data_IF_495411652178
#
_entry.id   IF_495411652178
#
_cell.length_a   1.000
_cell.length_b   1.000
_cell.length_c   1.000
_cell.angle_alpha   90.00
_cell.angle_beta   90.00
_cell.angle_gamma   90.00
#
_symmetry.space_group_name_H-M   'P 1'
#
loop_
_entity.id
_entity.type
_entity.pdbx_description
1 polymer ?
#
# COMPACT_ATOMS: atom_id res chain seq x y z
N UNK A 1 -4.41 -55.30 -44.16
CA UNK A 1 -4.37 -54.21 -45.22
C UNK A 1 -4.11 -52.66 -44.54
N UNK A 2 -3.00 -51.91 -44.85
CA UNK A 2 -2.58 -51.24 -45.98
C UNK A 2 -3.36 -49.85 -45.38
N UNK A 3 -2.85 -48.58 -45.51
CA UNK A 3 -1.39 -48.38 -45.73
C UNK A 3 -0.96 -47.25 -45.24
N UNK A 4 0.17 -46.73 -44.97
CA UNK A 4 0.95 -46.02 -45.08
C UNK A 4 0.93 -44.34 -45.93
N UNK A 5 1.44 -43.47 -45.12
CA UNK A 5 2.22 -42.73 -45.68
C UNK A 5 2.42 -41.19 -45.18
N UNK A 6 3.79 -41.04 -45.04
CA UNK A 6 3.66 -39.59 -44.41
C UNK A 6 3.89 -38.75 -46.08
N UNK A 7 3.96 -37.09 -45.72
CA UNK A 7 4.73 -36.45 -46.19
C UNK A 7 4.80 -35.14 -45.89
N UNK A 8 5.23 -34.32 -46.10
CA UNK A 8 6.83 -33.86 -46.26
C UNK A 8 6.80 -32.76 -45.65
N UNK A 9 8.31 -32.15 -45.09
CA UNK A 9 9.15 -31.17 -44.82
C UNK A 9 9.48 -30.31 -46.09
N UNK A 10 9.25 -28.99 -46.01
CA UNK A 10 10.10 -28.09 -46.90
C UNK A 10 10.13 -27.07 -46.69
N UNK A 11 11.56 -26.00 -46.13
CA UNK A 11 11.78 -25.54 -46.30
C UNK A 11 11.22 -23.76 -47.35
N UNK A 12 11.22 -22.41 -46.65
CA UNK A 12 11.92 -21.86 -47.24
C UNK A 12 12.56 -21.06 -46.39
N UNK A 13 13.80 -20.71 -46.69
CA UNK A 13 14.88 -19.65 -45.92
C UNK A 13 15.30 -18.92 -47.08
N UNK A 14 14.68 -17.13 -46.97
CA UNK A 14 14.89 -16.59 -47.70
C UNK A 14 15.69 -15.65 -46.94
N UNK A 15 16.98 -15.52 -46.99
CA UNK A 15 18.33 -14.14 -47.23
C UNK A 15 18.11 -13.00 -47.63
N UNK A 16 17.73 -12.00 -46.55
CA UNK A 16 17.69 -10.87 -47.40
C UNK A 16 18.89 -9.90 -46.94
N UNK A 17 19.73 -9.45 -47.94
CA UNK A 17 20.92 -8.81 -47.57
C UNK A 17 21.17 -7.51 -47.42
N UNK A 18 22.37 -7.42 -46.79
CA UNK A 18 22.67 -6.25 -46.51
C UNK A 18 22.97 -5.13 -47.33
N UNK A 19 22.17 -3.58 -47.73
CA UNK A 19 22.92 -3.00 -48.30
C UNK A 19 23.23 -1.78 -47.54
N UNK A 20 24.08 -1.48 -47.40
CA UNK A 20 25.01 -0.25 -47.32
C UNK A 20 25.03 0.97 -48.01
N UNK A 21 24.51 1.78 -47.42
CA UNK A 21 24.60 3.18 -48.76
C UNK A 21 25.13 4.35 -47.23
N UNK A 22 26.47 4.23 -48.36
CA UNK A 22 26.96 6.48 -47.67
C UNK A 22 26.56 7.04 -48.65
N UNK A 23 26.02 8.15 -48.13
CA UNK A 23 25.88 9.68 -48.58
C UNK A 23 25.71 10.31 -47.65
N UNK A 24 26.87 11.61 -47.41
CA UNK A 24 27.29 12.79 -48.03
C UNK A 24 26.56 13.33 -47.54
N UNK A 25 27.37 14.45 -47.17
CA UNK A 25 27.31 15.79 -46.43
C UNK A 25 26.34 16.76 -47.13
N UNK A 26 25.53 17.62 -46.73
CA UNK A 26 25.39 19.02 -46.81
C UNK A 26 24.96 19.47 -46.03
N UNK A 27 25.78 21.16 -45.24
CA UNK A 27 25.71 21.62 -44.26
C UNK A 27 24.83 22.66 -45.08
N UNK A 28 23.27 22.96 -44.54
CA UNK A 28 22.77 24.49 -44.82
C UNK A 28 22.15 25.34 -43.00
N UNK A 29 23.14 26.07 -42.72
CA UNK A 29 22.76 27.04 -41.56
C UNK A 29 21.65 27.62 -41.73
N UNK A 30 20.53 27.63 -40.94
CA UNK A 30 19.79 28.88 -40.79
C UNK A 30 18.87 28.21 -39.63
N UNK A 31 17.78 29.46 -39.00
CA UNK A 31 18.47 30.05 -37.88
C UNK A 31 17.85 29.83 -36.38
N UNK A 32 18.22 31.09 -35.63
CA UNK A 32 17.85 30.49 -33.94
C UNK A 32 16.39 30.86 -33.93
N UNK A 33 15.38 29.79 -33.65
CA UNK A 33 14.17 30.11 -32.99
C UNK A 33 14.06 29.81 -31.61
N UNK A 34 14.02 30.38 -30.82
CA UNK A 34 13.68 30.86 -29.72
C UNK A 34 12.83 29.77 -29.19
N UNK A 35 13.35 28.68 -28.82
CA UNK A 35 12.18 27.44 -27.90
C UNK A 35 12.34 27.93 -26.35
N UNK A 36 11.30 29.01 -25.92
CA UNK A 36 11.63 28.70 -24.64
C UNK A 36 11.62 27.77 -23.67
N UNK A 37 12.52 27.41 -22.65
CA UNK A 37 12.06 26.41 -21.93
C UNK A 37 11.45 26.46 -21.22
N UNK A 38 10.11 26.14 -21.33
CA UNK A 38 9.14 25.98 -19.64
C UNK A 38 9.95 25.42 -18.65
N UNK A 39 10.56 25.50 -17.62
CA UNK A 39 11.16 25.61 -16.83
C UNK A 39 10.00 25.05 -16.05
N UNK A 40 9.16 24.39 -15.47
CA UNK A 40 8.38 23.94 -14.64
C UNK A 40 9.23 23.87 -12.94
N UNK A 41 9.01 25.83 -12.69
CA UNK A 41 9.61 25.98 -11.13
C UNK A 41 8.79 25.45 -10.38
N UNK A 42 8.60 24.29 -10.04
CA UNK A 42 7.64 23.61 -8.78
C UNK A 42 8.22 24.68 -7.52
N UNK A 43 7.88 25.21 -7.72
CA UNK A 43 7.74 26.09 -6.28
C UNK A 43 6.32 25.89 -5.63
N UNK A 44 6.11 24.91 -4.91
CA UNK A 44 5.43 24.62 -4.06
C UNK A 44 5.97 25.63 -2.75
N UNK A 45 4.92 26.60 -2.20
CA UNK A 45 5.48 27.29 -0.89
C UNK A 45 5.93 26.63 0.16
N UNK A 46 6.81 26.07 0.77
CA UNK A 46 7.01 25.12 1.69
C UNK A 46 6.43 26.06 3.06
N UNK A 47 5.39 25.66 3.73
CA UNK A 47 4.72 26.02 5.13
C UNK A 47 5.67 24.95 6.05
N UNK A 48 6.93 25.33 6.85
CA UNK A 48 7.40 25.80 7.87
C UNK A 48 6.65 26.15 8.83
N UNK A 49 5.95 25.27 9.18
CA UNK A 49 5.52 24.94 10.62
C UNK A 49 6.47 24.27 11.35
N UNK A 50 7.30 24.38 11.90
CA UNK A 50 8.54 23.65 12.96
C UNK A 50 7.44 22.86 13.99
N UNK A 51 6.91 21.69 13.31
CA UNK A 51 6.38 20.82 14.51
C UNK A 51 7.69 20.18 14.88
N UNK A 52 7.56 19.89 16.11
CA UNK A 52 8.61 19.46 16.74
C UNK A 52 9.65 17.92 16.42
N UNK A 53 10.55 17.96 16.69
CA UNK A 53 11.60 16.97 15.81
C UNK A 53 10.87 15.24 16.14
N UNK A 54 10.27 14.64 15.60
CA UNK A 54 9.49 13.47 15.41
C UNK A 54 10.40 12.57 15.69
N UNK A 55 11.48 11.46 16.52
CA UNK A 55 12.01 11.13 17.05
C UNK A 55 11.17 10.04 17.20
N UNK A 56 10.17 10.10 18.42
CA UNK A 56 9.67 8.94 19.44
C UNK A 56 8.38 8.71 19.39
N UNK A 57 7.64 7.61 19.32
CA UNK A 57 6.40 7.36 18.69
C UNK A 57 5.82 7.47 20.03
N UNK A 58 5.20 7.80 21.17
CA UNK A 58 5.19 7.39 22.74
C UNK A 58 4.66 5.78 23.11
N UNK A 59 5.43 5.00 23.61
CA UNK A 59 5.39 3.84 23.75
C UNK A 59 4.76 3.39 25.18
N UNK A 60 3.26 3.18 25.36
CA UNK A 60 3.00 2.45 26.63
C UNK A 60 3.41 1.22 26.97
N UNK A 61 3.99 0.38 27.27
CA UNK A 61 4.47 -0.69 27.49
C UNK A 61 3.27 -1.74 27.85
N UNK A 62 2.27 -1.80 28.38
CA UNK A 62 1.60 -2.03 28.95
C UNK A 62 0.46 -2.54 27.76
N UNK A 63 0.63 -1.70 26.71
CA UNK A 63 -0.54 -1.67 25.65
C UNK A 63 0.12 -2.67 24.53
N UNK A 64 -0.56 -3.24 23.97
CA UNK A 64 -0.13 -4.24 22.71
C UNK A 64 -0.22 -3.81 21.95
N UNK A 65 -1.48 -2.51 21.42
CA UNK A 65 -1.53 -1.65 20.16
C UNK A 65 -1.59 0.01 20.78
N UNK A 66 -0.63 1.00 20.56
CA UNK A 66 -0.47 2.17 20.68
C UNK A 66 -1.16 2.76 19.33
N UNK A 67 -2.11 3.75 19.75
CA UNK A 67 -2.10 5.04 19.04
C UNK A 67 -1.96 6.02 19.37
N UNK A 68 -1.30 6.82 19.09
CA UNK A 68 -1.46 8.42 18.80
C UNK A 68 -1.64 9.42 17.54
N UNK A 69 -2.47 10.32 18.23
CA UNK A 69 -2.61 11.67 17.03
C UNK A 69 -1.84 12.46 16.99
N UNK A 70 -1.87 13.05 15.61
CA UNK A 70 -0.90 14.20 14.83
C UNK A 70 -1.63 15.12 14.00
N UNK A 71 -2.72 15.39 14.40
CA UNK A 71 -3.52 16.49 13.48
C UNK A 71 -4.75 15.47 13.10
N UNK A 72 -4.70 15.41 11.55
CA UNK A 72 -5.07 14.49 10.83
C UNK A 72 -4.78 13.02 10.67
N UNK A 73 -3.83 13.16 11.27
CA UNK A 73 -2.78 11.56 11.17
C UNK A 73 -3.33 10.76 12.24
N UNK A 74 -3.38 9.31 12.40
CA UNK A 74 -3.10 8.58 13.17
C UNK A 74 -2.01 7.84 12.87
N UNK A 75 -1.01 7.66 14.25
CA UNK A 75 -0.03 6.49 14.09
C UNK A 75 -0.61 5.24 15.00
N UNK A 76 -0.27 4.39 14.33
CA UNK A 76 -1.03 2.81 15.01
C UNK A 76 0.09 1.80 15.18
N UNK A 77 0.11 1.25 16.21
CA UNK A 77 1.73 0.84 16.47
C UNK A 77 1.43 -0.51 17.04
N UNK A 78 2.10 -1.82 16.72
CA UNK A 78 2.15 -3.51 17.37
C UNK A 78 3.40 -3.18 18.11
N UNK A 79 2.90 -2.94 19.18
CA UNK A 79 3.78 -3.20 20.23
C UNK A 79 3.68 -4.33 21.52
N UNK A 80 4.56 -5.51 20.74
CA UNK A 80 5.22 -6.26 21.28
C UNK A 80 6.44 -6.71 21.12
N UNK A 81 7.33 -5.71 20.98
CA UNK A 81 8.81 -6.51 20.48
C UNK A 81 9.36 -7.42 20.84
N UNK A 82 9.55 -7.76 22.27
CA UNK A 82 10.06 -8.91 23.15
C UNK A 82 9.33 -10.13 22.81
N UNK A 83 8.21 -10.50 21.68
CA UNK A 83 7.59 -11.52 20.96
C UNK A 83 8.01 -11.50 19.82
N UNK A 84 8.62 -10.27 18.95
CA UNK A 84 8.85 -9.78 17.33
C UNK A 84 7.85 -9.36 16.75
N UNK A 85 6.41 -8.67 18.07
CA UNK A 85 5.48 -8.21 17.12
C UNK A 85 4.39 -9.43 16.83
N UNK A 86 4.50 -10.37 17.37
CA UNK A 86 4.02 -11.60 17.29
C UNK A 86 1.82 -11.12 17.53
N UNK A 87 1.51 -11.76 16.45
CA UNK A 87 -0.14 -10.98 16.71
C UNK A 87 -1.21 -12.13 17.46
N UNK A 88 -1.20 -11.96 18.68
CA UNK A 88 -2.31 -12.45 19.31
C UNK A 88 -3.73 -11.95 19.60
N UNK A 89 -4.62 -13.08 19.85
CA UNK A 89 -5.99 -12.46 19.65
C UNK A 89 -6.16 -10.99 19.73
N UNK A 90 -5.91 -11.07 21.77
CA UNK A 90 -6.39 -9.54 22.19
C UNK A 90 -4.91 -8.05 20.66
N UNK A 91 -3.98 -8.56 20.85
CA UNK A 91 -3.61 -7.31 19.62
C UNK A 91 -4.11 -7.53 18.29
N UNK A 92 -5.37 -8.34 17.72
CA UNK A 92 -5.90 -8.50 16.55
C UNK A 92 -6.98 -7.83 17.15
N UNK A 93 -7.69 -7.93 17.99
CA UNK A 93 -8.74 -7.33 18.67
C UNK A 93 -8.49 -5.53 18.69
N UNK A 94 -7.38 -5.63 19.20
CA UNK A 94 -7.02 -3.47 19.54
C UNK A 94 -6.73 -3.30 17.94
N UNK A 95 -6.29 -4.03 17.11
CA UNK A 95 -5.79 -3.16 15.67
C UNK A 95 -7.29 -3.03 15.51
N UNK A 96 -8.46 -3.73 15.04
CA UNK A 96 -9.86 -3.57 14.88
C UNK A 96 -10.11 -2.71 15.17
N UNK A 97 -10.17 -2.33 16.48
CA UNK A 97 -10.49 -1.29 17.55
C UNK A 97 -10.22 0.03 17.10
N UNK A 98 -8.98 0.12 16.93
CA UNK A 98 -7.86 1.36 16.34
C UNK A 98 -8.59 1.36 14.66
N UNK A 99 -8.66 0.54 14.01
CA UNK A 99 -9.23 0.67 12.61
C UNK A 99 -10.72 1.15 12.74
N UNK A 100 -11.33 0.37 13.78
CA UNK A 100 -12.77 1.01 13.81
C UNK A 100 -12.82 2.58 13.71
N UNK A 101 -12.35 2.77 15.23
CA UNK A 101 -12.05 4.66 15.44
C UNK A 101 -11.59 5.50 14.66
N UNK A 102 -10.44 5.23 13.87
CA UNK A 102 -9.77 5.74 12.51
C UNK A 102 -10.86 5.83 11.72
N UNK A 103 -11.73 5.09 11.36
CA UNK A 103 -12.14 5.49 10.19
C UNK A 103 -13.57 5.73 10.38
N UNK A 104 -14.07 5.66 11.53
CA UNK A 104 -15.52 6.41 12.47
C UNK A 104 -14.74 8.05 12.87
N UNK A 105 -13.81 8.38 13.17
CA UNK A 105 -13.54 9.64 14.05
C UNK A 105 -13.27 10.49 12.21
N UNK A 106 -14.26 11.62 12.34
CA UNK A 106 -14.42 12.47 10.82
C UNK A 106 -13.19 13.44 10.78
N UNK A 107 -12.30 13.76 12.02
CA UNK A 107 -11.61 14.61 12.21
C UNK A 107 -9.80 13.98 11.42
N UNK A 108 -9.89 12.49 11.51
CA UNK A 108 -8.69 12.16 11.40
C UNK A 108 -8.77 11.69 9.61
N UNK A 109 -7.88 11.84 8.81
CA UNK A 109 -7.80 11.55 7.33
C UNK A 109 -7.01 10.31 6.76
N UNK A 110 -6.11 9.87 7.61
CA UNK A 110 -5.22 9.27 7.02
C UNK A 110 -4.29 8.10 8.14
N UNK A 111 -4.16 7.19 8.30
CA UNK A 111 -3.35 6.03 8.94
C UNK A 111 -1.86 5.79 8.69
N UNK A 112 -1.32 5.53 10.00
CA UNK A 112 0.30 4.97 9.71
C UNK A 112 -0.16 3.78 10.57
N UNK A 113 0.13 2.80 10.05
CA UNK A 113 0.31 1.28 10.96
C UNK A 113 2.14 1.15 10.49
N UNK A 114 2.42 0.54 11.96
CA UNK A 114 3.56 0.27 11.95
C UNK A 114 3.89 -0.50 12.94
N UNK A 115 5.42 -1.08 13.31
CA UNK A 115 5.53 -2.08 14.74
C UNK A 115 6.54 -0.71 15.88
N UNK A 116 6.65 -1.54 16.83
CA UNK A 116 7.29 -0.94 17.68
C UNK A 116 9.02 -2.10 17.63
N UNK A 117 10.10 -1.41 17.76
CA UNK A 117 11.28 -2.16 17.85
C UNK A 117 11.62 -2.63 16.43
N UNK A 118 12.18 -3.99 16.48
CA UNK A 118 13.14 -4.05 15.58
C UNK A 118 12.59 -4.46 14.29
N UNK A 119 11.35 -5.41 14.43
CA UNK A 119 10.58 -5.94 13.42
C UNK A 119 9.14 -5.32 13.71
N UNK A 120 8.89 -5.37 12.12
CA UNK A 120 7.13 -4.93 11.91
C UNK A 120 6.41 -6.40 12.29
N UNK A 121 6.45 -7.07 11.95
CA UNK A 121 5.89 -8.49 12.41
C UNK A 121 5.93 -9.70 12.09
N UNK A 122 6.32 -10.90 13.12
CA UNK A 122 6.74 -12.30 12.71
C UNK A 122 5.41 -13.12 12.50
N UNK A 123 4.01 -12.38 12.31
CA UNK A 123 2.77 -13.01 11.94
C UNK A 123 2.46 -13.38 13.41
N UNK A 124 1.06 -14.44 12.97
CA UNK A 124 0.44 -14.79 14.37
C UNK A 124 1.19 -15.59 15.87
N UNK A 125 0.55 -15.15 16.45
CA UNK A 125 1.04 -15.73 17.95
C UNK A 125 0.34 -17.29 17.86
N UNK A 126 0.90 -18.66 17.23
CA UNK A 126 -0.12 -19.74 16.88
C UNK A 126 -0.54 -20.37 18.29
N UNK A 127 0.64 -20.08 19.23
CA UNK A 127 -0.10 -20.98 20.92
C UNK A 127 -1.13 -20.15 21.15
N UNK A 128 -1.16 -18.59 21.27
CA UNK A 128 -2.36 -17.91 21.70
C UNK A 128 -3.97 -17.94 21.57
N UNK A 129 -3.57 -18.25 19.83
CA UNK A 129 -4.35 -18.91 18.72
C UNK A 129 -5.33 -19.88 19.29
N UNK A 130 -4.22 -21.28 19.38
CA UNK A 130 -4.68 -22.55 19.85
C UNK A 130 -5.22 -22.86 21.25
N UNK A 131 -4.58 -21.68 22.30
CA UNK A 131 -5.25 -21.62 23.33
C UNK A 131 -6.83 -21.03 23.46
N UNK A 132 -6.65 -20.18 22.82
CA UNK A 132 -8.51 -19.45 22.07
C UNK A 132 -9.29 -20.55 21.86
N UNK A 133 -8.89 -21.74 20.87
CA UNK A 133 -9.85 -22.37 20.41
C UNK A 133 -10.34 -23.39 21.16
N UNK A 134 -9.04 -23.70 22.01
CA UNK A 134 -9.29 -24.75 23.43
C UNK A 134 -10.32 -24.57 24.03
N UNK A 135 -10.18 -23.10 24.30
CA UNK A 135 -11.24 -22.40 25.79
C UNK A 135 -12.72 -22.42 24.82
N UNK A 136 -13.21 -23.36 24.20
CA UNK A 136 -14.04 -22.53 23.20
C UNK A 136 -14.96 -20.96 22.40
N UNK A 137 -14.08 -20.35 23.05
CA UNK A 137 -14.03 -19.00 22.45
C UNK A 137 -13.75 -18.80 21.15
N UNK A 138 -14.63 -18.01 20.60
CA UNK A 138 -14.29 -17.08 19.49
C UNK A 138 -13.60 -15.88 19.77
N UNK A 139 -13.15 -15.17 18.34
CA UNK A 139 -12.69 -13.90 18.97
C UNK A 139 -14.19 -13.33 18.30
N UNK A 140 -14.63 -12.63 19.08
CA UNK A 140 -15.99 -12.03 18.67
C UNK A 140 -15.22 -10.80 18.28
N UNK A 141 -16.21 -10.82 17.07
CA UNK A 141 -16.35 -9.35 16.53
C UNK A 141 -17.22 -8.64 17.21
N UNK A 142 -16.63 -7.76 17.76
CA UNK A 142 -17.55 -6.21 18.17
C UNK A 142 -18.23 -5.72 17.48
N UNK A 143 -19.36 -5.10 17.45
CA UNK A 143 -19.68 -4.25 16.39
C UNK A 143 -18.66 -2.93 16.21
N UNK A 144 -17.95 -3.04 16.87
CA UNK A 144 -16.81 -1.86 17.02
C UNK A 144 -15.73 -1.95 16.52
N UNK A 145 -15.62 -2.81 15.69
CA UNK A 145 -14.39 -2.88 14.96
C UNK A 145 -14.41 -3.64 13.15
N UNK A 146 -13.27 -2.98 12.17
CA UNK A 146 -13.06 -3.49 11.44
C UNK A 146 -12.05 -4.53 11.33
N UNK A 147 -12.33 -5.71 10.42
CA UNK A 147 -11.02 -6.68 10.50
C UNK A 147 -10.02 -6.22 9.73
N UNK A 148 -8.70 -6.12 10.65
CA UNK A 148 -7.44 -5.79 10.59
C UNK A 148 -6.83 -6.43 8.56
N UNK A 149 -7.26 -7.14 8.55
CA UNK A 149 -7.22 -8.40 7.12
C UNK A 149 -7.98 -7.63 6.59
N UNK A 150 -9.02 -7.00 6.60
CA UNK A 150 -10.00 -6.68 5.27
C UNK A 150 -10.38 -7.85 4.63
N UNK A 151 -10.19 -9.13 4.95
CA UNK A 151 -10.72 -10.41 4.84
C UNK A 151 -12.51 -10.57 4.37
N UNK A 152 -12.83 -9.89 5.81
CA UNK A 152 -14.09 -9.96 6.24
C UNK A 152 -14.78 -8.84 6.34
N UNK A 153 -16.48 -8.82 6.22
CA UNK A 153 -16.80 -7.69 6.80
C UNK A 153 -16.54 -6.30 6.47
N UNK A 154 -16.80 -4.92 6.79
CA UNK A 154 -16.15 -3.86 6.31
C UNK A 154 -14.98 -3.39 6.22
N UNK A 155 -14.23 -2.84 5.30
CA UNK A 155 -13.05 -2.54 5.10
C UNK A 155 -13.04 -0.96 5.41
N UNK A 156 -11.53 -0.57 5.78
CA UNK A 156 -11.23 0.71 5.69
C UNK A 156 -12.00 1.75 4.71
N UNK A 157 -12.63 2.86 4.73
CA UNK A 157 -12.48 3.65 4.13
C UNK A 157 -12.06 4.83 3.65
N UNK A 158 -10.92 4.97 4.79
CA UNK A 158 -9.74 5.96 4.48
C UNK A 158 -8.76 5.37 4.39
N UNK A 159 -7.70 6.18 3.92
CA UNK A 159 -6.05 5.39 3.67
C UNK A 159 -5.60 4.92 4.76
N UNK A 160 -4.94 4.02 4.34
CA UNK A 160 -3.27 3.30 4.94
C UNK A 160 -2.05 2.99 4.35
N UNK A 161 -1.23 3.79 5.47
CA UNK A 161 -0.15 3.66 5.31
C UNK A 161 0.94 2.94 5.73
N UNK A 162 1.47 2.18 5.56
CA UNK A 162 2.27 0.94 6.25
C UNK A 162 3.17 1.33 6.25
N UNK A 163 4.32 1.09 7.06
CA UNK A 163 5.85 1.17 7.44
C UNK A 163 6.74 -0.18 7.98
N UNK A 164 7.33 -0.62 7.58
CA UNK A 164 7.93 -2.05 7.88
C UNK A 164 9.36 -1.63 8.12
N UNK A 165 9.51 -2.37 9.18
CA UNK A 165 11.06 -3.13 9.08
C UNK A 165 11.32 -4.30 10.20
N UNK A 166 12.24 -4.82 9.72
CA UNK A 166 13.03 -6.08 10.23
C UNK A 166 12.20 -6.97 9.45
N UNK A 167 11.82 -8.08 10.62
CA UNK A 167 10.38 -9.27 10.02
C UNK A 167 9.23 -9.20 9.78
N UNK A 168 8.69 -8.99 8.80
CA UNK A 168 7.80 -8.91 8.15
C UNK A 168 6.91 -10.19 7.55
N UNK A 169 6.40 -11.06 8.28
CA UNK A 169 6.34 -12.45 8.07
C UNK A 169 4.64 -12.71 8.07
N UNK A 170 4.19 -13.87 7.43
CA UNK A 170 2.95 -14.53 7.61
C UNK A 170 1.56 -13.64 7.90
N UNK A 171 1.05 -13.16 8.58
CA UNK A 171 0.30 -12.13 9.07
C UNK A 171 0.92 -10.81 9.19
N UNK A 172 1.94 -10.77 9.45
CA UNK A 172 2.41 -8.98 9.20
C UNK A 172 2.65 -8.73 7.71
N UNK A 173 2.93 -10.09 7.29
CA UNK A 173 2.89 -9.71 5.70
C UNK A 173 1.42 -9.47 4.63
N UNK A 174 0.59 -10.23 5.91
CA UNK A 174 -0.83 -9.93 5.25
C UNK A 174 -1.53 -8.39 5.67
N UNK A 175 -0.80 -8.26 6.64
CA UNK A 175 -1.43 -7.21 7.28
C UNK A 175 -0.45 -5.39 6.37
N UNK A 176 0.43 -5.95 5.71
CA UNK A 176 1.57 -4.92 5.32
C UNK A 176 0.74 -5.23 3.35
N UNK A 177 0.25 -6.05 3.03
CA UNK A 177 -0.86 -5.82 1.79
C UNK A 177 -1.97 -5.46 1.85
N UNK A 178 -2.46 -5.19 3.24
CA UNK A 178 -4.08 -4.32 3.01
C UNK A 178 -3.68 -2.81 2.84
N UNK A 179 -2.37 -2.46 3.08
CA UNK A 179 -2.26 -0.93 3.10
C UNK A 179 -2.18 -0.38 1.77
N UNK A 180 -2.90 1.10 0.90
CA UNK A 180 -2.95 1.73 0.12
C UNK A 180 -1.69 1.43 -0.42
N UNK A 181 -0.31 2.14 0.69
CA UNK A 181 0.80 2.75 0.61
C UNK A 181 1.77 2.66 1.45
N UNK A 182 2.77 1.53 0.81
CA UNK A 182 3.77 1.03 1.76
C UNK A 182 5.37 1.65 1.70
N UNK A 183 5.86 1.67 3.16
CA UNK A 183 7.72 2.01 3.31
C UNK A 183 8.11 0.97 3.75
N UNK A 184 9.23 0.47 3.15
CA UNK A 184 10.13 -0.41 3.83
C UNK A 184 11.67 0.33 4.55
N UNK A 185 12.01 -0.26 5.41
CA UNK A 185 13.57 -0.13 5.46
C UNK A 185 13.97 -0.91 4.98
N UNK A 186 15.22 -0.84 4.86
CA UNK A 186 16.38 -1.46 3.66
C UNK A 186 16.82 -2.69 4.80
N UNK A 187 16.41 -3.26 6.04
CA UNK A 187 16.78 -4.26 6.68
C UNK A 187 15.52 -4.79 6.90
N UNK A 188 14.38 -4.54 6.12
CA UNK A 188 13.29 -5.76 5.65
C UNK A 188 13.87 -6.81 5.48
N UNK A 189 12.93 -7.87 6.58
CA UNK A 189 12.97 -8.92 5.53
C UNK A 189 11.18 -9.71 5.51
N UNK A 190 11.02 -10.08 4.18
CA UNK A 190 9.50 -10.03 4.16
C UNK A 190 9.59 -12.04 3.77
N UNK A 191 8.20 -12.60 4.48
CA UNK A 191 8.24 -14.12 4.45
C UNK A 191 6.71 -14.22 4.24
N UNK A 192 6.47 -15.49 3.65
CA UNK A 192 5.07 -15.86 3.39
C UNK A 192 5.09 -17.81 3.42
N UNK A 193 5.71 -17.87 4.92
CA UNK A 193 6.39 -19.46 5.09
C UNK A 193 5.26 -20.79 5.60
N UNK A 194 4.19 -20.31 6.14
CA UNK A 194 2.93 -21.12 6.29
C UNK A 194 3.13 -22.24 5.21
N UNK A 195 3.68 -22.58 4.09
CA UNK A 195 3.32 -24.17 3.58
C UNK A 195 4.67 -24.63 4.49
N UNK A 196 5.19 -24.44 4.61
CA UNK A 196 6.81 -25.05 5.21
C UNK A 196 6.62 -25.47 6.78
N UNK A 197 4.86 -25.19 6.92
CA UNK A 197 4.68 -25.41 8.50
C UNK A 197 3.45 -26.19 7.98
N UNK A 198 2.66 -26.97 7.16
CA UNK A 198 1.80 -27.66 6.73
C UNK A 198 0.19 -26.47 7.32
N UNK A 199 0.60 -25.10 6.87
CA UNK A 199 -0.42 -24.59 6.69
C UNK A 199 -0.55 -23.72 5.81
N UNK A 200 -1.41 -22.83 5.65
CA UNK A 200 -1.48 -22.03 4.09
C UNK A 200 -1.91 -20.57 4.67
N UNK A 201 -1.44 -19.18 3.71
CA UNK A 201 -1.19 -17.84 3.65
C UNK A 201 -3.05 -17.34 3.94
N UNK A 202 -4.09 -18.14 4.98
CA UNK A 202 -5.32 -17.15 5.04
C UNK A 202 -5.98 -15.95 5.19
N UNK A 203 -4.86 -15.45 5.80
CA UNK A 203 -5.36 -13.61 5.96
C UNK A 203 -5.00 -12.84 4.43
N UNK A 204 -5.03 -13.44 3.36
CA UNK A 204 -5.32 -12.51 2.14
C UNK A 204 -4.34 -12.77 1.55
N UNK A 205 -3.02 -13.05 1.64
CA UNK A 205 -1.93 -13.40 0.62
C UNK A 205 -2.26 -13.89 -0.70
N UNK A 206 -2.87 -15.02 -0.82
CA UNK A 206 -3.04 -15.50 -1.92
C UNK A 206 -3.94 -15.03 -2.81
N UNK A 207 -4.54 -13.59 -2.56
CA UNK A 207 -5.10 -12.80 -3.45
C UNK A 207 -4.79 -11.87 -3.31
N UNK A 208 -4.08 -10.99 -2.56
CA UNK A 208 -3.40 -9.61 -2.98
C UNK A 208 -1.72 -9.60 -3.01
N UNK A 209 -1.09 -10.48 -3.01
CA UNK A 209 0.17 -11.12 -3.34
C UNK A 209 0.18 -11.38 -4.67
N UNK A 210 -0.56 -12.16 -4.98
CA UNK A 210 -0.85 -12.55 -6.57
C UNK A 210 -1.38 -11.77 -7.30
N UNK A 211 -2.18 -10.83 -6.84
CA UNK A 211 -2.59 -9.30 -7.49
C UNK A 211 -1.18 -7.96 -7.72
N UNK A 212 -0.68 -7.77 -6.58
CA UNK A 212 0.34 -7.37 -7.42
C UNK A 212 1.85 -7.43 -7.44
N UNK A 213 2.08 -8.49 -7.03
CA UNK A 213 3.65 -8.68 -7.42
C UNK A 213 3.13 -9.77 -8.72
N UNK A 214 2.18 -10.30 -9.38
CA UNK A 214 2.03 -10.94 -10.38
C UNK A 214 2.39 -12.66 -9.69
N UNK A 215 1.76 -13.39 -10.37
CA UNK A 215 1.65 -14.90 -10.42
C UNK A 215 3.12 -15.53 -9.80
N UNK A 216 4.03 -15.33 -10.90
CA UNK A 216 5.33 -15.81 -11.17
C UNK A 216 6.18 -15.56 -9.43
N UNK A 217 5.68 -14.74 -9.29
CA UNK A 217 6.50 -13.78 -8.54
C UNK A 217 6.08 -14.12 -6.72
N UNK A 218 4.79 -14.19 -6.85
CA UNK A 218 3.80 -14.43 -5.76
C UNK A 218 4.19 -15.82 -5.31
N UNK A 219 4.32 -16.38 -6.13
CA UNK A 219 3.78 -18.18 -6.03
C UNK A 219 5.12 -18.64 -5.70
N UNK A 220 6.25 -17.68 -6.61
CA UNK A 220 7.78 -18.67 -5.94
C UNK A 220 7.89 -18.43 -4.28
N UNK A 221 7.52 -17.42 -3.88
CA UNK A 221 8.04 -17.29 -2.50
C UNK A 221 6.43 -17.82 -1.71
N UNK A 222 5.45 -17.74 -1.68
CA UNK A 222 4.32 -18.96 -1.21
C UNK A 222 4.89 -20.15 -1.24
N UNK A 223 4.96 -21.03 -2.23
CA UNK A 223 5.18 -21.99 -2.71
C UNK A 223 6.37 -22.78 -2.20
N UNK A 224 7.72 -22.18 -1.95
CA UNK A 224 8.75 -22.50 -1.84
C UNK A 224 9.12 -21.89 -0.01
N UNK A 225 8.64 -21.16 0.34
CA UNK A 225 8.40 -20.28 1.56
C UNK A 225 9.84 -19.29 2.14
N UNK A 226 10.27 -19.19 0.87
CA UNK A 226 11.41 -18.36 1.19
C UNK A 226 11.41 -17.25 1.59
N UNK A 227 12.41 -16.26 1.85
CA UNK A 227 12.42 -15.10 2.56
C UNK A 227 12.48 -13.84 1.46
N UNK A 228 12.35 -12.67 1.54
CA UNK A 228 12.67 -11.87 0.61
C UNK A 228 13.24 -10.24 1.26
N UNK A 229 14.02 -9.66 0.25
CA UNK A 229 14.71 -8.01 0.84
C UNK A 229 13.46 -7.60 0.85
N UNK A 230 14.06 -6.01 0.90
CA UNK A 230 13.08 -4.59 0.82
C UNK A 230 13.76 -4.75 -0.62
N UNK A 231 14.32 -4.58 -1.52
CA UNK A 231 14.81 -4.30 -2.42
C UNK A 231 13.76 -5.18 -3.31
N UNK A 232 13.90 -6.43 -3.18
CA UNK A 232 13.71 -7.46 -4.19
C UNK A 232 11.91 -6.70 -3.91
N UNK A 233 11.12 -6.83 -2.38
CA UNK A 233 9.62 -5.98 -2.83
C UNK A 233 9.21 -4.88 -3.46
N UNK A 234 10.40 -4.08 -3.50
CA UNK A 234 10.18 -3.13 -4.34
C UNK A 234 10.50 -3.36 -5.96
N UNK A 235 11.41 -4.18 -6.33
CA UNK A 235 11.21 -4.88 -7.71
C UNK A 235 10.21 -5.77 -7.86
N UNK A 236 9.10 -6.10 -6.69
CA UNK A 236 7.90 -6.46 -6.90
C UNK A 236 7.02 -5.67 -7.55
N UNK A 237 6.73 -4.50 -6.46
CA UNK A 237 5.91 -2.93 -6.60
C UNK A 237 5.13 -3.49 -5.36
N UNK A 238 5.19 -4.63 -4.89
CA UNK A 238 4.61 -4.33 -3.13
C UNK A 238 4.92 -3.41 -2.42
N UNK A 239 6.46 -2.74 -2.08
CA UNK A 239 6.61 -1.67 -1.64
C UNK A 239 6.96 -0.42 -2.69
N UNK A 240 6.23 0.74 -2.31
CA UNK A 240 6.44 1.72 -3.10
C UNK A 240 7.98 2.81 -2.95
N UNK A 241 8.56 3.07 -1.53
CA UNK A 241 9.79 3.22 -1.01
C UNK A 241 10.55 2.54 0.10
N UNK A 242 11.92 2.36 -0.36
CA UNK A 242 12.60 1.81 0.67
C UNK A 242 13.72 2.73 0.99
N UNK A 243 13.97 2.89 1.97
CA UNK A 243 15.08 3.88 3.01
C UNK A 243 15.96 2.93 4.14
N UNK A 244 16.77 3.74 4.24
CA UNK A 244 18.05 3.07 4.89
C UNK A 244 17.74 2.37 6.44
N UNK A 245 17.24 3.50 7.13
CA UNK A 245 16.82 3.08 8.51
C UNK A 245 15.42 2.83 8.40
N UNK A 246 15.07 2.23 10.01
CA UNK A 246 13.68 2.20 10.15
C UNK A 246 13.08 3.77 10.56
N UNK A 247 13.50 4.53 11.46
CA UNK A 247 13.52 5.78 11.63
C UNK A 247 13.04 6.62 10.35
N UNK A 248 13.89 6.66 9.23
CA UNK A 248 13.89 7.05 8.36
C UNK A 248 12.51 6.52 7.62
N UNK A 249 12.20 5.58 7.46
CA UNK A 249 11.12 4.86 7.26
C UNK A 249 9.56 5.33 7.65
N UNK A 250 9.98 5.22 9.32
CA UNK A 250 8.38 5.89 9.72
C UNK A 250 8.36 7.52 9.56
N UNK A 251 9.79 7.98 8.98
CA UNK A 251 9.26 9.20 8.66
C UNK A 251 8.77 8.97 7.77
N UNK A 252 9.01 8.82 6.69
CA UNK A 252 8.72 8.71 5.09
C UNK A 252 7.36 8.35 5.18
N UNK A 253 6.90 7.25 5.81
CA UNK A 253 5.68 6.90 5.92
C UNK A 253 4.76 8.24 6.47
N UNK A 254 4.79 8.97 7.73
CA UNK A 254 4.50 10.04 7.88
C UNK A 254 4.28 10.82 6.73
N UNK A 255 5.51 11.56 6.11
CA UNK A 255 5.52 13.00 5.34
C UNK A 255 4.71 12.14 4.09
N UNK A 256 4.35 10.95 3.74
CA UNK A 256 3.32 10.48 2.72
C UNK A 256 1.98 10.64 3.32
N UNK A 257 1.47 10.41 4.58
CA UNK A 257 0.46 10.58 5.44
C UNK A 257 0.05 12.15 5.32
N UNK A 258 1.16 12.90 5.30
CA UNK A 258 1.17 14.78 5.49
C UNK A 258 0.55 14.54 4.67
N UNK A 259 1.23 14.62 3.24
CA UNK A 259 0.27 15.20 1.99
C UNK A 259 -1.12 14.39 1.26
N UNK A 260 -1.36 13.14 1.59
CA UNK A 260 -2.70 12.54 1.87
C UNK A 260 -3.54 13.63 2.72
N UNK A 261 -3.05 13.77 3.52
CA UNK A 261 -4.39 14.74 4.73
C UNK A 261 -4.11 16.13 4.23
N UNK A 262 -3.37 16.77 3.34
CA UNK A 262 -3.62 17.78 3.06
C UNK A 262 -4.76 17.85 1.64
N UNK A 263 -4.97 16.51 0.94
CA UNK A 263 -5.79 16.41 0.10
C UNK A 263 -7.15 16.21 0.54
N UNK A 264 -8.49 16.73 -0.03
CA UNK A 264 -9.71 16.92 -0.32
C UNK A 264 -9.95 15.37 0.14
N UNK A 265 -10.79 15.15 1.90
CA UNK A 265 -10.89 13.63 2.15
C UNK A 265 -12.26 13.07 1.47
N UNK A 266 -12.94 14.01 0.88
CA UNK A 266 -14.56 13.33 0.34
C UNK A 266 -13.63 12.86 -1.02
N UNK A 267 -13.36 13.56 -1.95
CA UNK A 267 -12.55 12.86 -2.79
C UNK A 267 -11.23 11.51 -2.49
N UNK A 268 -10.45 11.79 -1.58
CA UNK A 268 -9.91 10.47 -1.20
C UNK A 268 -10.61 9.30 -1.17
N UNK A 269 -11.81 9.34 0.06
CA UNK A 269 -12.45 8.13 0.32
C UNK A 269 -13.40 7.95 -1.41
N UNK A 270 -14.20 9.07 -1.96
CA UNK A 270 -14.15 8.58 -3.34
C UNK A 270 -13.25 7.97 -4.32
N UNK A 271 -12.35 8.49 -4.56
CA UNK A 271 -11.10 7.20 -5.45
C UNK A 271 -10.56 5.99 -4.48
N UNK A 272 -10.64 5.88 -3.21
CA UNK A 272 -10.47 4.29 -2.86
C UNK A 272 -12.07 3.90 -2.80
N UNK A 273 -12.65 4.24 -2.84
CA UNK A 273 -14.40 3.49 -2.79
C UNK A 273 -14.38 2.96 -4.47
N UNK A 274 -14.27 3.82 -5.64
CA UNK A 274 -14.38 3.71 -6.91
C UNK A 274 -12.91 2.57 -7.23
N UNK A 275 -11.97 2.85 -6.73
CA UNK A 275 -10.65 1.96 -7.17
C UNK A 275 -11.11 0.41 -6.34
N UNK A 276 -11.90 0.08 -5.25
CA UNK A 276 -12.10 -1.25 -4.46
C UNK A 276 -13.13 -2.00 -5.64
N UNK A 277 -14.08 -0.76 -5.80
CA UNK A 277 -14.63 -1.46 -6.78
C UNK A 277 -14.92 -2.19 -8.16
N UNK A 278 -13.89 -1.21 -8.83
CA UNK A 278 -13.13 -1.76 -9.59
C UNK A 278 -12.23 -2.91 -9.87
N UNK A 279 -11.68 -3.07 -8.33
CA UNK A 279 -10.98 -4.77 -8.00
C UNK A 279 -12.45 -5.99 -7.76
N UNK A 280 -13.44 -5.89 -7.36
CA UNK A 280 -14.55 -6.65 -7.29
C UNK A 280 -15.32 -6.94 -7.93
N UNK A 281 -15.60 -5.98 -9.12
CA UNK A 281 -16.61 -6.06 -10.55
C UNK A 281 -16.32 -6.02 -11.41
N UNK A 282 -16.62 -5.96 -12.78
CA UNK A 282 -16.20 -5.79 -13.86
C UNK A 282 -15.94 -4.37 -14.47
N UNK A 283 -15.00 -4.24 -15.16
CA UNK A 283 -14.84 -2.89 -15.48
C UNK A 283 -15.34 -2.10 -16.06
N UNK A 284 -16.37 -2.65 -16.67
CA UNK A 284 -17.89 -1.88 -17.24
C UNK A 284 -18.34 -1.54 -16.22
N UNK A 285 -18.94 -2.39 -14.82
CA UNK A 285 -19.56 -2.01 -13.74
C UNK A 285 -19.47 -1.04 -13.10
N UNK A 286 -17.60 -0.90 -12.94
CA UNK A 286 -16.93 -0.05 -12.38
C UNK A 286 -17.48 1.67 -13.32
N UNK A 287 -17.12 1.59 -14.19
CA UNK A 287 -16.81 3.02 -15.59
C UNK A 287 -18.41 2.94 -14.80
N UNK A 288 -19.52 2.69 -15.14
CA UNK A 288 -20.88 3.01 -14.99
C UNK A 288 -21.10 3.53 -13.54
N UNK A 289 -20.17 3.55 -12.85
CA UNK A 289 -20.74 4.38 -11.66
C UNK A 289 -20.00 5.49 -11.33
N UNK A 290 -18.96 5.85 -12.22
CA UNK A 290 -18.52 7.03 -12.05
C UNK A 290 -18.39 7.99 -12.27
N UNK A 291 -19.34 8.26 -13.31
CA UNK A 291 -20.56 9.81 -13.10
C UNK A 291 -21.15 9.72 -11.92
N UNK A 292 -21.92 8.74 -11.66
CA UNK A 292 -22.69 9.39 -9.98
C UNK A 292 -21.91 9.48 -8.82
N UNK A 293 -20.24 8.77 -8.70
CA UNK A 293 -19.41 9.22 -7.79
C UNK A 293 -18.99 10.76 -7.92
N UNK A 294 -18.80 11.16 -9.01
CA UNK A 294 -18.46 12.58 -9.21
C UNK A 294 -18.54 13.27 -9.14
N UNK A 295 -20.46 13.49 -9.98
CA UNK A 295 -20.81 14.60 -9.14
C UNK A 295 -21.49 14.32 -8.27
N UNK A 296 -21.57 13.43 -7.15
CA UNK A 296 -21.46 13.78 -5.35
C UNK A 296 -20.56 14.49 -5.07
N UNK A 297 -19.40 14.40 -5.51
CA UNK A 297 -18.39 15.70 -4.81
C UNK A 297 -18.73 17.14 -5.74
N UNK A 298 -19.59 17.44 -6.38
CA UNK A 298 -19.24 18.66 -7.22
C UNK A 298 -20.62 19.31 -6.37
N UNK A 299 -21.40 18.92 -5.44
CA UNK A 299 -22.13 19.65 -4.01
C UNK A 299 -21.57 20.37 -3.00
N UNK A 300 -20.26 19.73 -2.87
CA UNK A 300 -19.66 19.60 -1.64
C UNK A 300 -18.98 20.89 -1.50
N UNK A 301 -18.64 21.49 0.08
CA UNK A 301 -18.06 23.03 0.25
C UNK A 301 -16.25 22.31 -0.03
N UNK A 302 -15.83 21.32 0.32
CA UNK A 302 -14.37 21.07 -0.42
C UNK A 302 -14.06 20.98 -1.53
N UNK A 303 -14.85 20.15 -2.66
CA UNK A 303 -15.09 20.67 -4.06
C UNK A 303 -15.23 22.38 -4.36
N UNK A 304 -15.53 23.46 -3.75
CA UNK A 304 -16.05 24.45 -3.76
C UNK A 304 -14.91 25.33 -3.21
N UNK A 305 -14.27 24.90 -2.37
CA UNK A 305 -13.18 25.33 -1.77
C UNK A 305 -11.57 24.98 -2.30
N UNK A 306 -11.79 24.03 -3.07
CA UNK A 306 -10.35 23.57 -3.87
C UNK A 306 -10.92 24.68 -5.35
N UNK A 307 -11.33 24.90 -5.77
CA UNK A 307 -11.73 26.04 -7.30
C UNK A 307 -11.48 27.23 -6.65
N UNK A 308 -11.95 27.39 -5.77
CA UNK A 308 -11.68 28.73 -5.04
C UNK A 308 -9.78 28.70 -4.59
N UNK A 309 -9.57 28.10 -3.75
CA UNK A 309 -7.87 28.17 -3.67
C UNK A 309 -7.29 28.06 -4.59
N UNK A 310 -7.13 27.55 -5.68
CA UNK A 310 -6.90 27.28 -7.46
C UNK A 310 -6.84 28.36 -7.93
N UNK A 311 -8.12 29.34 -7.71
CA UNK A 311 -8.33 30.45 -8.32
C UNK A 311 -7.20 31.68 -8.16
N UNK A 312 -7.09 31.45 -6.63
CA UNK A 312 -6.75 32.37 -5.50
C UNK A 312 -5.16 32.41 -5.74
N UNK A 313 -4.57 31.25 -6.19
CA UNK A 313 -3.80 30.39 -6.03
C UNK A 313 -2.70 30.59 -4.71
N UNK A 314 -3.86 29.89 -3.79
CA UNK A 314 -3.70 29.24 -1.99
C UNK A 314 -3.35 28.49 -2.14
N UNK A 315 -3.25 27.65 -1.35
CA UNK A 315 -3.61 26.37 -0.29
C UNK A 315 -5.26 26.13 0.12
N UNK A 316 -5.49 25.25 -0.50
CA UNK A 316 -7.32 24.80 -0.11
C UNK A 316 -7.12 24.42 1.58
N UNK A 317 -8.41 24.46 2.28
CA UNK A 317 -8.44 24.32 3.81
C UNK A 317 -9.69 23.39 3.90
N UNK A 318 -9.66 22.05 3.42
CA UNK A 318 -10.53 20.92 3.73
C UNK A 318 -11.68 20.93 5.23
N UNK A 319 -12.88 20.57 5.23
CA UNK A 319 -13.47 20.21 5.92
C UNK A 319 -13.91 18.62 6.27
N UNK A 320 -13.98 17.95 4.86
CA UNK A 320 -14.75 16.91 4.60
C UNK A 320 -16.43 16.89 4.80
N UNK A 321 -16.91 18.50 4.53
CA UNK A 321 -18.25 17.99 4.06
C UNK A 321 -18.93 19.11 2.13
#
# INVERSE_FOLDING_TARGET
MSGAGPLLVDRLVRRRTVLTATAGLALAATPAGLIGAVRAQDRRPAVATQEPKMTEVPRNPAAKVTVARRGHIVLIGINRPDVYNRIDPETYSGLGKAFYQYDHDPSLRVAVLFGHGDNFSRGIDVDAYQALAASGRSLTSDAETIDPLATRGTRLTKPLVVVVQGDTWNMGHELHLVADIRVAAANTRFGQDENTRGRFPGGGATVRFVREAGWANAMRYMLTGDHWSAEEALRMGIVQKVVLTPAEALQAGIEVAQRIAACGPLGIKATLASAHLALNTSQSEAFAKLDAQYRALYGTEDFKEGRRAEAEGRTPVYHGR
#
